data_IF_892725624479
#
_entry.id   IF_892725624479
#
_cell.length_a   1.000
_cell.length_b   1.000
_cell.length_c   1.000
_cell.angle_alpha   90.00
_cell.angle_beta   90.00
_cell.angle_gamma   90.00
#
_symmetry.space_group_name_H-M   'P 1'
#
loop_
_entity.id
_entity.type
_entity.pdbx_description
1 polymer ?
#
# COMPACT_ATOMS: atom_id res chain seq x y z
N UNK A 1 51.90 23.39 -6.21
CA UNK A 1 50.95 22.84 -6.42
C UNK A 1 49.86 23.13 -6.17
N UNK A 2 49.13 23.14 -7.73
CA UNK A 2 47.58 24.02 -7.59
C UNK A 2 46.93 22.63 -7.50
N UNK A 3 45.87 22.82 -6.61
CA UNK A 3 44.97 22.29 -5.92
C UNK A 3 44.42 22.49 -7.20
N UNK A 4 43.93 21.30 -8.24
CA UNK A 4 42.73 21.18 -9.03
C UNK A 4 41.25 21.12 -8.37
N UNK A 5 40.93 22.31 -8.44
CA UNK A 5 39.63 22.11 -7.95
C UNK A 5 38.68 21.34 -8.39
N UNK A 6 38.36 20.25 -7.98
CA UNK A 6 37.40 19.35 -8.84
C UNK A 6 35.74 19.82 -8.92
N UNK A 7 36.19 19.53 -10.20
CA UNK A 7 34.35 20.04 -10.70
C UNK A 7 33.42 19.11 -10.48
N UNK A 8 32.50 20.21 -9.77
CA UNK A 8 31.50 19.63 -8.81
C UNK A 8 30.84 18.82 -9.52
N UNK A 9 30.25 18.09 -10.10
CA UNK A 9 29.33 17.45 -11.14
C UNK A 9 29.81 16.33 -11.43
N UNK A 10 30.59 15.49 -11.40
CA UNK A 10 30.94 14.22 -12.43
C UNK A 10 30.10 13.41 -11.91
N UNK A 11 29.87 12.19 -12.87
CA UNK A 11 29.08 11.09 -12.99
C UNK A 11 29.28 10.30 -11.46
N UNK A 12 30.89 10.40 -10.92
CA UNK A 12 31.07 9.66 -9.84
C UNK A 12 30.50 10.43 -9.01
N UNK A 13 30.22 11.40 -8.78
CA UNK A 13 29.20 12.44 -7.43
C UNK A 13 27.86 12.02 -7.61
N UNK A 14 27.51 11.56 -8.74
CA UNK A 14 26.11 11.61 -8.81
C UNK A 14 25.81 10.27 -8.01
N UNK A 15 27.03 8.78 -8.74
CA UNK A 15 26.85 7.81 -8.54
C UNK A 15 27.00 7.46 -6.54
N UNK A 16 27.93 8.23 -6.22
CA UNK A 16 28.80 8.08 -5.03
C UNK A 16 27.54 8.55 -3.74
N UNK A 17 26.49 9.66 -4.16
CA UNK A 17 25.58 10.22 -3.70
C UNK A 17 24.36 9.36 -3.19
N UNK A 18 24.34 8.72 -4.47
CA UNK A 18 22.93 7.42 -4.55
C UNK A 18 23.50 6.38 -3.84
N UNK A 19 24.52 5.87 -3.55
CA UNK A 19 25.49 5.10 -2.87
C UNK A 19 24.75 5.40 -0.90
N UNK A 20 25.45 6.40 -1.11
CA UNK A 20 25.08 7.32 0.19
C UNK A 20 23.58 7.14 0.85
N UNK A 21 23.00 7.24 -0.20
CA UNK A 21 21.11 7.47 -0.02
C UNK A 21 20.99 6.12 0.40
N UNK A 22 21.08 5.24 -0.59
CA UNK A 22 21.23 3.55 -0.47
C UNK A 22 21.56 3.56 1.04
N UNK A 23 22.46 3.18 1.08
CA UNK A 23 23.11 2.84 2.65
C UNK A 23 22.19 3.68 3.80
N UNK A 24 22.17 5.09 3.82
CA UNK A 24 20.89 5.56 4.96
C UNK A 24 19.74 5.17 5.10
N UNK A 25 18.91 4.33 3.37
CA UNK A 25 17.87 3.86 3.53
C UNK A 25 18.55 2.69 4.01
N UNK A 26 19.07 1.57 3.75
CA UNK A 26 19.36 0.65 5.35
C UNK A 26 19.12 0.47 6.33
N UNK A 27 20.27 2.47 6.67
CA UNK A 27 20.31 2.29 8.03
C UNK A 27 19.12 2.42 8.73
N UNK A 28 18.14 3.37 8.42
CA UNK A 28 16.97 3.99 8.42
C UNK A 28 15.82 2.52 9.17
N UNK A 29 15.74 2.00 7.82
CA UNK A 29 15.23 0.30 7.84
C UNK A 29 15.60 -0.46 9.02
N UNK A 30 17.13 -0.60 9.80
CA UNK A 30 17.48 -1.21 10.64
C UNK A 30 16.65 0.22 11.76
N UNK A 31 17.06 1.04 11.92
CA UNK A 31 16.80 1.44 13.24
C UNK A 31 15.35 1.35 13.55
N UNK A 32 14.50 1.33 12.49
CA UNK A 32 12.91 1.36 12.55
C UNK A 32 12.55 -0.13 12.96
N UNK A 33 13.29 -1.36 12.72
CA UNK A 33 13.12 -2.15 13.44
C UNK A 33 13.57 -2.88 14.35
N UNK A 34 14.49 -1.99 15.16
CA UNK A 34 15.28 -1.74 16.35
C UNK A 34 14.13 -1.23 17.32
N UNK A 35 13.50 -0.13 16.85
CA UNK A 35 13.13 0.86 17.90
C UNK A 35 11.10 -0.36 18.07
N UNK A 36 10.80 -0.96 17.24
CA UNK A 36 9.94 -2.02 16.83
C UNK A 36 10.06 -2.71 18.13
N UNK A 37 11.56 -3.52 18.25
CA UNK A 37 11.80 -4.69 19.45
C UNK A 37 11.77 -4.06 20.44
N UNK A 38 12.31 -2.37 20.36
CA UNK A 38 12.62 -2.26 21.94
C UNK A 38 11.17 -1.61 22.27
N UNK A 39 10.43 -1.19 21.35
CA UNK A 39 8.68 -1.28 22.12
C UNK A 39 7.73 -2.60 22.35
N UNK A 40 8.26 -3.25 21.94
CA UNK A 40 7.69 -4.47 22.28
C UNK A 40 8.42 -5.08 23.53
N UNK A 41 9.83 -4.82 23.14
CA UNK A 41 10.01 -5.49 25.03
C UNK A 41 9.92 -4.48 25.96
N UNK A 42 9.35 -3.23 25.77
CA UNK A 42 9.03 -2.26 27.05
C UNK A 42 7.31 -2.87 27.53
N UNK A 43 6.68 -3.76 26.55
CA UNK A 43 5.06 -4.01 26.86
C UNK A 43 4.94 -5.02 28.28
N UNK A 44 4.52 -4.42 29.30
CA UNK A 44 5.73 -5.48 30.39
C UNK A 44 6.66 -5.44 31.14
N UNK A 45 7.12 -4.29 30.76
CA UNK A 45 8.69 -4.23 31.10
C UNK A 45 9.03 -2.30 31.64
N UNK A 46 9.22 -2.26 33.02
CA UNK A 46 9.40 -0.83 33.58
C UNK A 46 11.08 -0.90 33.47
N UNK A 47 11.70 -1.32 32.69
CA UNK A 47 13.36 -1.11 32.37
C UNK A 47 13.46 0.34 32.10
N UNK A 48 14.35 1.15 32.99
CA UNK A 48 14.85 2.43 32.52
C UNK A 48 15.89 2.35 31.27
N UNK A 49 16.46 1.38 31.42
CA UNK A 49 17.86 1.12 30.70
C UNK A 49 17.00 0.97 28.71
N UNK A 50 16.20 0.36 28.81
CA UNK A 50 14.96 0.06 27.51
C UNK A 50 14.26 1.13 27.02
N UNK A 51 13.88 2.25 28.01
CA UNK A 51 13.61 3.28 27.21
C UNK A 51 14.49 4.78 27.11
N UNK A 52 15.54 4.41 27.81
CA UNK A 52 16.71 5.35 27.01
C UNK A 52 17.00 4.57 25.88
N UNK A 53 17.49 3.44 25.68
CA UNK A 53 17.74 3.08 24.41
C UNK A 53 16.59 3.21 23.10
N UNK A 54 15.61 3.44 23.51
CA UNK A 54 14.22 3.36 22.72
C UNK A 54 14.29 5.14 22.51
N UNK A 55 14.92 6.12 23.04
CA UNK A 55 14.88 7.40 22.97
C UNK A 55 16.16 7.47 21.96
N UNK A 56 17.15 6.85 22.15
CA UNK A 56 18.21 7.03 21.50
C UNK A 56 18.10 6.52 20.01
N UNK A 57 17.30 5.35 19.83
CA UNK A 57 17.08 4.67 18.72
C UNK A 57 16.69 5.78 17.75
N UNK A 58 15.05 6.45 18.35
CA UNK A 58 14.35 7.41 17.63
C UNK A 58 15.12 8.99 17.31
N UNK A 59 15.86 9.18 18.03
CA UNK A 59 16.72 10.59 17.58
C UNK A 59 18.15 10.11 16.34
N UNK A 60 18.23 9.05 16.27
CA UNK A 60 18.76 7.93 15.05
C UNK A 60 17.96 8.55 13.72
N UNK A 61 16.78 8.00 14.47
CA UNK A 61 15.62 7.87 13.28
C UNK A 61 15.81 9.02 12.58
N UNK A 62 15.52 9.62 13.21
CA UNK A 62 14.88 11.22 13.03
C UNK A 62 16.42 12.00 12.28
N UNK A 63 18.03 11.67 13.06
CA UNK A 63 18.57 11.99 12.10
C UNK A 63 18.83 11.27 10.85
N UNK A 64 18.97 10.25 10.64
CA UNK A 64 18.79 9.62 9.88
C UNK A 64 18.15 10.39 8.37
N UNK A 65 16.52 10.74 9.09
CA UNK A 65 15.44 11.13 8.09
C UNK A 65 16.23 12.59 7.59
N UNK A 66 16.69 13.55 8.69
CA UNK A 66 16.72 14.66 8.00
C UNK A 66 18.45 14.55 7.15
N UNK A 67 19.31 13.66 7.69
CA UNK A 67 20.44 13.71 6.41
C UNK A 67 19.72 12.98 4.96
N UNK A 68 18.97 12.13 5.29
CA UNK A 68 18.44 11.50 3.96
C UNK A 68 17.57 12.92 2.70
N UNK A 69 17.07 13.89 3.66
CA UNK A 69 16.59 15.01 2.93
C UNK A 69 17.52 15.99 2.19
N UNK A 70 18.62 16.21 3.02
CA UNK A 70 19.71 16.97 2.44
C UNK A 70 20.38 16.13 1.64
N UNK A 71 21.01 14.79 1.29
CA UNK A 71 21.34 13.84 0.18
C UNK A 71 20.48 14.16 -0.91
N UNK A 72 19.13 13.83 -0.64
CA UNK A 72 18.11 14.30 -1.94
C UNK A 72 18.25 15.07 -2.48
N UNK A 73 18.15 16.89 -2.18
CA UNK A 73 18.12 17.92 -2.38
C UNK A 73 19.46 17.82 -3.08
N UNK A 74 20.37 17.28 -2.41
CA UNK A 74 21.93 17.81 -3.13
C UNK A 74 22.23 17.06 -4.43
N UNK A 75 21.78 15.44 -4.76
CA UNK A 75 21.45 14.65 -5.83
C UNK A 75 20.43 15.56 -6.60
N UNK A 76 19.50 16.29 -6.38
CA UNK A 76 18.37 17.10 -7.78
C UNK A 76 18.91 17.99 -8.40
N UNK A 77 19.89 19.01 -7.42
CA UNK A 77 20.66 19.95 -7.95
C UNK A 77 21.88 19.44 -8.79
N UNK A 78 22.38 18.56 -8.32
CA UNK A 78 23.10 17.90 -9.45
C UNK A 78 22.78 17.68 -10.43
N UNK A 79 21.68 16.95 -10.66
CA UNK A 79 20.74 16.16 -11.41
C UNK A 79 20.29 17.67 -12.96
N UNK A 80 20.15 18.62 -11.88
CA UNK A 80 19.53 20.02 -12.18
C UNK A 80 20.62 20.71 -13.12
N UNK A 81 21.79 20.80 -12.51
CA UNK A 81 22.72 21.32 -13.07
C UNK A 81 23.42 20.50 -13.83
N UNK A 82 22.91 19.28 -14.21
CA UNK A 82 23.68 18.39 -15.68
C UNK A 82 22.46 18.68 -16.50
N UNK A 83 21.30 18.52 -16.24
CA UNK A 83 20.19 18.88 -17.58
C UNK A 83 20.13 20.44 -18.28
N UNK A 84 20.71 21.61 -17.34
CA UNK A 84 21.42 23.10 -17.57
C UNK A 84 22.47 22.71 -18.80
N UNK A 85 23.58 21.97 -18.28
CA UNK A 85 25.24 22.01 -18.75
C UNK A 85 24.79 21.14 -20.28
N UNK A 86 24.04 20.08 -20.47
CA UNK A 86 23.07 19.72 -21.61
C UNK A 86 22.40 19.63 -22.54
N UNK A 87 21.47 20.79 -22.66
CA UNK A 87 20.91 21.78 -22.36
C UNK A 87 21.25 22.47 -23.44
N UNK A 88 21.21 21.96 -25.03
CA UNK A 88 21.61 22.63 -26.38
C UNK A 88 21.32 24.04 -25.78
N UNK A 89 21.36 24.89 -26.24
CA UNK A 89 21.03 26.65 -26.64
C UNK A 89 20.22 26.52 -27.93
N UNK A 90 18.92 26.89 -27.80
CA UNK A 90 17.74 27.27 -28.85
C UNK A 90 18.36 27.63 -29.98
N UNK A 91 18.44 26.83 -31.29
CA UNK A 91 19.25 27.71 -32.35
C UNK A 91 18.00 28.83 -32.95
N UNK A 92 18.64 29.85 -32.94
CA UNK A 92 18.33 31.01 -33.28
C UNK A 92 17.66 30.93 -35.10
N UNK A 93 16.57 30.66 -35.04
CA UNK A 93 15.76 30.67 -36.68
C UNK A 93 15.78 31.94 -36.46
N UNK A 94 16.18 31.55 -38.14
CA UNK A 94 16.30 32.85 -39.03
C UNK A 94 15.22 33.50 -39.15
N UNK A 95 15.04 34.77 -38.37
CA UNK A 95 13.86 35.66 -38.69
C UNK A 95 13.66 35.86 -40.21
N UNK A 96 13.07 35.57 -41.08
CA UNK A 96 13.09 35.89 -42.07
C UNK A 96 12.28 34.57 -43.35
N UNK A 97 10.65 35.05 -43.55
CA UNK A 97 10.10 35.26 -44.96
C UNK A 97 8.66 35.31 -44.80
N UNK A 98 7.71 36.62 -44.86
CA UNK A 98 6.76 36.48 -45.22
C UNK A 98 6.25 35.93 -46.48
N UNK A 99 5.11 35.10 -46.15
CA UNK A 99 4.29 34.85 -47.15
C UNK A 99 2.91 34.92 -46.51
N UNK A 100 2.03 35.22 -47.55
CA UNK A 100 0.43 35.50 -47.55
C UNK A 100 0.00 34.41 -48.02
N UNK A 101 -1.74 34.71 -48.17
CA UNK A 101 -2.81 33.64 -49.07
C UNK A 101 -3.47 32.98 -47.63
N UNK A 102 -4.52 33.54 -47.24
CA UNK A 102 -5.71 33.99 -47.68
C UNK A 102 -6.76 32.09 -47.79
N UNK A 103 -7.66 32.51 -47.42
CA UNK A 103 -8.72 31.47 -47.33
C UNK A 103 -9.05 30.01 -46.78
N UNK A 104 -10.14 29.90 -46.45
CA UNK A 104 -10.37 28.57 -46.17
C UNK A 104 -11.43 28.40 -44.01
N UNK A 105 -12.60 28.96 -45.07
CA UNK A 105 -13.57 29.32 -43.76
C UNK A 105 -14.58 27.56 -43.93
N UNK A 106 -14.11 26.88 -42.87
CA UNK A 106 -15.28 25.56 -42.57
C UNK A 106 -15.74 25.43 -41.17
N UNK A 107 -17.40 25.57 -41.93
CA UNK A 107 -18.39 25.20 -40.42
C UNK A 107 -17.96 24.32 -39.76
N UNK A 108 -18.80 24.34 -38.61
CA UNK A 108 -19.18 23.59 -37.38
C UNK A 108 -20.25 22.35 -38.02
N UNK A 109 -20.52 21.37 -37.33
CA UNK A 109 -21.35 20.22 -36.78
C UNK A 109 -22.14 20.95 -35.98
N UNK A 110 -23.46 20.89 -36.26
CA UNK A 110 -24.92 21.17 -35.33
C UNK A 110 -25.16 20.00 -35.17
N UNK A 111 -25.81 19.66 -33.67
CA UNK A 111 -26.08 18.04 -33.09
C UNK A 111 -28.20 18.01 -33.47
N UNK A 112 -28.02 16.67 -33.62
CA UNK A 112 -29.53 16.40 -34.44
C UNK A 112 -30.40 15.71 -32.63
N UNK A 113 -31.55 15.68 -32.68
CA UNK A 113 -32.50 16.08 -31.82
C UNK A 113 -33.03 14.81 -30.57
N UNK A 114 -33.65 15.76 -29.91
CA UNK A 114 -34.31 14.65 -28.59
C UNK A 114 -35.45 14.34 -29.81
N UNK A 115 -35.83 13.24 -28.77
CA UNK A 115 -37.13 12.11 -28.92
C UNK A 115 -37.74 12.30 -27.53
N UNK A 116 -39.29 12.69 -27.85
CA UNK A 116 -39.88 12.66 -26.62
C UNK A 116 -40.91 11.22 -26.41
N UNK A 117 -41.73 11.28 -25.12
CA UNK A 117 -42.55 10.71 -24.01
C UNK A 117 -43.39 9.73 -24.89
N UNK A 118 -43.70 8.68 -24.29
CA UNK A 118 -44.97 7.99 -24.63
C UNK A 118 -45.12 7.52 -23.41
N UNK A 119 -46.75 7.57 -22.59
CA UNK A 119 -46.69 6.35 -21.41
C UNK A 119 -47.88 5.67 -21.86
N UNK A 120 -47.89 4.53 -21.48
CA UNK A 120 -49.35 3.34 -20.91
C UNK A 120 -49.50 3.24 -19.91
N UNK A 121 -50.26 3.18 -19.84
CA UNK A 121 -51.72 2.64 -18.85
C UNK A 121 -52.38 1.45 -18.43
N UNK A 122 -51.98 0.88 -17.21
CA UNK A 122 -53.51 -0.71 -16.88
C UNK A 122 -52.25 -2.00 -16.96
N UNK A 123 -53.32 -2.58 -15.88
CA UNK A 123 -54.36 -2.70 -14.94
C UNK A 123 -54.39 -4.53 -14.10
N UNK A 124 -54.63 -3.98 -12.87
CA UNK A 124 -55.53 -4.86 -11.89
C UNK A 124 -55.15 -6.27 -12.55
N UNK A 125 -55.19 -7.12 -11.25
CA UNK A 125 -55.11 -8.17 -11.01
C UNK A 125 -55.23 -8.58 -9.79
N UNK A 126 -56.26 -8.42 -8.66
CA UNK A 126 -56.82 -9.85 -7.48
C UNK A 126 -54.91 -10.75 -6.52
N UNK A 127 -54.99 -10.37 -5.74
CA UNK A 127 -56.77 -10.47 -4.72
C UNK A 127 -55.91 -12.21 -4.46
N UNK A 128 -54.65 -12.12 -3.11
CA UNK A 128 -54.86 -13.46 -1.98
C UNK A 128 -54.54 -13.09 -0.51
N UNK A 129 -55.37 -13.90 0.11
CA UNK A 129 -55.36 -13.32 1.54
C UNK A 129 -54.08 -13.12 2.54
N UNK A 130 -54.56 -12.39 4.09
CA UNK A 130 -53.73 -12.30 4.70
C UNK A 130 -53.06 -13.43 5.68
N UNK A 131 -52.02 -13.32 6.30
CA UNK A 131 -51.67 -14.36 7.83
C UNK A 131 -51.72 -12.92 8.59
N UNK A 132 -52.03 -13.01 9.93
CA UNK A 132 -52.17 -12.32 10.80
C UNK A 132 -50.85 -11.39 11.01
N UNK A 133 -50.65 -10.16 11.30
CA UNK A 133 -49.51 -9.60 11.82
C UNK A 133 -48.95 -10.33 13.53
N UNK A 134 -47.98 -11.08 13.45
CA UNK A 134 -46.75 -11.11 14.56
C UNK A 134 -46.57 -9.47 15.05
N UNK A 135 -46.07 -9.71 16.37
CA UNK A 135 -45.70 -8.14 16.88
C UNK A 135 -44.65 -7.79 16.33
N UNK A 136 -44.44 -6.86 15.38
CA UNK A 136 -43.51 -6.36 14.75
C UNK A 136 -42.32 -5.37 16.08
N UNK A 137 -41.60 -6.21 16.36
CA UNK A 137 -40.65 -5.69 17.21
C UNK A 137 -40.15 -4.56 16.72
N UNK A 138 -40.68 -3.00 17.03
CA UNK A 138 -40.22 -1.75 17.05
C UNK A 138 -38.75 -1.61 16.72
N UNK A 139 -37.81 -1.68 15.35
CA UNK A 139 -36.50 -1.86 15.23
C UNK A 139 -36.25 0.05 15.53
N UNK A 140 -35.32 -0.07 16.76
CA UNK A 140 -34.98 1.31 16.82
C UNK A 140 -34.30 2.08 15.45
N UNK A 141 -34.64 3.44 15.52
CA UNK A 141 -34.50 4.00 14.49
C UNK A 141 -33.17 4.24 13.96
N UNK A 142 -33.29 3.83 12.34
CA UNK A 142 -31.49 3.35 11.69
C UNK A 142 -30.87 4.70 12.45
N UNK A 143 -29.81 4.93 13.20
CA UNK A 143 -28.72 5.23 13.21
C UNK A 143 -28.20 6.02 12.41
N UNK A 144 -28.63 7.66 12.11
CA UNK A 144 -28.19 8.37 11.48
C UNK A 144 -27.00 8.41 10.13
N UNK A 145 -27.02 8.45 9.07
CA UNK A 145 -25.88 8.00 7.79
C UNK A 145 -25.09 8.93 8.18
N UNK A 146 -23.56 8.69 8.12
CA UNK A 146 -22.17 9.75 8.22
C UNK A 146 -22.88 10.33 6.95
N UNK A 147 -22.87 11.53 7.06
CA UNK A 147 -23.78 12.33 5.73
C UNK A 147 -22.06 12.47 4.72
N UNK A 148 -21.96 12.06 3.77
CA UNK A 148 -20.87 12.45 2.76
C UNK A 148 -20.57 13.56 2.84
N UNK A 149 -19.39 14.53 3.23
CA UNK A 149 -18.77 15.12 3.13
C UNK A 149 -18.97 16.22 1.73
N UNK A 150 -19.65 17.16 1.90
CA UNK A 150 -20.49 18.11 0.71
C UNK A 150 -18.99 18.47 -0.38
N UNK A 151 -19.00 18.67 -1.68
CA UNK A 151 -18.01 18.39 -2.54
C UNK A 151 -17.41 19.99 -2.30
N UNK A 152 -15.92 20.21 -2.53
CA UNK A 152 -15.50 21.47 -2.54
C UNK A 152 -16.17 22.52 -4.16
N UNK A 153 -15.91 23.30 -3.61
CA UNK A 153 -15.85 24.07 -5.16
C UNK A 153 -14.38 24.25 -6.15
N UNK A 154 -14.25 24.35 -7.41
CA UNK A 154 -13.53 24.33 -7.48
C UNK A 154 -12.50 25.87 -7.30
N UNK A 155 -12.73 27.11 -6.25
CA UNK A 155 -11.51 28.00 -6.06
C UNK A 155 -11.53 27.30 -4.88
N UNK A 156 -12.15 26.88 -3.99
CA UNK A 156 -11.60 26.67 -2.60
C UNK A 156 -10.04 25.79 -3.01
N UNK A 157 -10.59 24.68 -3.57
CA UNK A 157 -9.31 23.37 -4.41
C UNK A 157 -8.22 24.72 -4.60
N UNK A 158 -8.47 25.60 -5.62
CA UNK A 158 -7.34 26.17 -6.16
C UNK A 158 -6.73 27.29 -4.74
N UNK A 159 -7.41 27.36 -3.73
CA UNK A 159 -6.98 28.38 -3.11
C UNK A 159 -6.23 27.34 -2.15
N UNK A 160 -6.34 26.35 -2.14
CA UNK A 160 -5.57 25.57 -0.92
C UNK A 160 -4.08 25.09 -1.84
N UNK A 161 -4.08 24.85 -2.94
CA UNK A 161 -3.28 24.58 -3.53
C UNK A 161 -1.91 25.59 -4.18
N UNK A 162 -2.89 26.75 -3.88
CA UNK A 162 -1.77 27.63 -4.02
C UNK A 162 -1.49 28.27 -2.60
N UNK A 163 -1.83 28.03 -1.35
CA UNK A 163 -1.44 27.78 0.18
C UNK A 163 -0.50 27.02 0.29
N UNK A 164 -0.60 25.55 -0.07
CA UNK A 164 0.22 24.52 0.08
C UNK A 164 1.67 24.93 -1.13
N UNK A 165 1.77 25.73 -2.43
CA UNK A 165 2.74 25.92 -2.67
C UNK A 165 3.71 27.17 -2.28
N UNK A 166 2.82 28.48 -1.77
CA UNK A 166 3.22 29.52 -0.84
C UNK A 166 4.28 29.01 0.05
N UNK A 167 3.62 28.18 1.16
CA UNK A 167 4.18 27.79 2.70
C UNK A 167 5.22 26.67 1.72
N UNK A 168 5.40 25.91 0.67
CA UNK A 168 6.61 25.46 0.42
C UNK A 168 7.25 26.21 -0.33
N UNK A 169 6.79 27.21 -1.23
CA UNK A 169 7.69 28.77 -1.80
C UNK A 169 8.90 29.04 -0.69
N UNK A 170 8.24 29.24 0.20
CA UNK A 170 8.77 30.43 1.83
C UNK A 170 9.89 29.08 2.46
N UNK A 171 10.14 27.72 2.88
CA UNK A 171 11.00 26.84 3.27
C UNK A 171 10.51 26.08 4.34
N UNK A 172 8.75 26.99 4.36
CA UNK A 172 7.99 26.18 5.48
C UNK A 172 7.73 24.63 5.38
N UNK A 173 8.63 23.88 5.01
CA UNK A 173 8.17 22.50 4.08
C UNK A 173 6.84 21.95 5.40
N UNK A 174 7.76 21.76 6.49
CA UNK A 174 6.59 20.93 7.65
C UNK A 174 5.13 21.59 7.66
N UNK A 175 4.73 22.81 7.62
CA UNK A 175 3.30 23.36 7.86
C UNK A 175 2.88 22.56 6.53
N UNK A 176 3.58 23.05 5.41
CA UNK A 176 3.14 22.38 3.63
C UNK A 176 2.44 20.99 4.16
N UNK A 177 3.51 20.11 4.36
CA UNK A 177 3.39 18.65 4.45
C UNK A 177 2.08 18.56 5.75
N UNK A 178 2.45 19.02 7.07
CA UNK A 178 0.99 19.22 7.92
C UNK A 178 -0.35 19.37 7.01
N UNK A 179 -0.27 20.45 6.41
CA UNK A 179 -1.42 21.03 5.57
C UNK A 179 -2.13 19.96 4.81
N UNK A 180 -1.03 19.42 3.60
CA UNK A 180 -1.29 18.27 2.76
C UNK A 180 -1.63 16.90 3.35
N UNK A 181 -1.67 16.52 4.50
CA UNK A 181 -1.59 15.34 5.13
C UNK A 181 -2.75 15.67 5.60
N UNK A 182 -3.39 16.71 5.62
CA UNK A 182 -4.95 17.28 6.55
C UNK A 182 -5.69 17.10 5.58
N UNK A 183 -5.62 17.49 4.40
CA UNK A 183 -6.17 17.78 2.94
C UNK A 183 -6.55 16.00 2.65
N UNK A 184 -5.69 15.37 2.65
CA UNK A 184 -5.98 14.10 2.72
C UNK A 184 -6.68 12.97 2.95
N UNK A 185 -7.27 13.17 4.41
CA UNK A 185 -7.95 12.92 5.67
C UNK A 185 -9.37 13.59 5.41
N UNK A 186 -9.39 14.94 5.13
CA UNK A 186 -10.49 16.00 5.57
C UNK A 186 -11.23 15.76 4.00
N UNK A 187 -10.86 16.04 3.00
CA UNK A 187 -11.36 16.54 1.79
C UNK A 187 -11.99 14.56 1.40
N UNK A 188 -13.34 14.99 0.30
CA UNK A 188 -14.18 14.06 -0.48
C UNK A 188 -12.85 13.52 -1.07
N UNK A 189 -12.43 12.13 -1.50
CA UNK A 189 -11.76 11.29 -2.30
C UNK A 189 -12.23 11.82 -3.85
N UNK A 190 -12.70 12.73 -4.35
CA UNK A 190 -12.79 13.38 -5.95
C UNK A 190 -12.30 14.49 -5.59
N UNK A 191 -12.25 15.24 -4.24
CA UNK A 191 -11.39 16.82 -4.29
C UNK A 191 -10.38 16.27 -3.71
N UNK A 192 -9.80 15.34 -3.41
CA UNK A 192 -8.52 14.62 -2.87
C UNK A 192 -7.55 15.00 -4.56
N UNK A 193 -8.26 13.80 -5.42
CA UNK A 193 -7.65 13.64 -6.65
C UNK A 193 -7.87 15.20 -7.58
N UNK A 194 -9.05 15.87 -7.66
CA UNK A 194 -8.43 17.43 -7.78
C UNK A 194 -7.56 18.39 -7.55
N UNK A 195 -7.44 18.14 -6.06
CA UNK A 195 -6.30 18.76 -5.72
C UNK A 195 -4.97 18.02 -6.09
N UNK A 196 -4.97 17.02 -6.15
CA UNK A 196 -3.58 16.24 -6.98
C UNK A 196 -3.49 17.07 -7.97
N UNK A 197 -4.58 17.01 -9.02
CA UNK A 197 -4.26 17.30 -10.58
C UNK A 197 -3.79 19.04 -10.40
N UNK A 198 -4.20 19.66 -9.52
CA UNK A 198 -3.55 20.95 -9.47
C UNK A 198 -2.16 21.67 -9.42
N UNK A 199 -1.74 20.19 -8.07
CA UNK A 199 -0.51 20.46 -7.49
C UNK A 199 0.48 19.84 -8.60
N UNK A 200 0.44 18.76 -9.54
CA UNK A 200 0.91 18.34 -10.13
C UNK A 200 1.09 19.45 -11.25
N UNK A 201 0.13 20.04 -11.60
CA UNK A 201 0.22 21.05 -12.73
C UNK A 201 0.75 22.38 -12.83
N UNK A 202 0.60 22.93 -10.95
CA UNK A 202 1.05 24.49 -10.90
C UNK A 202 1.56 24.24 -8.91
N UNK A 203 1.72 23.13 -8.59
CA UNK A 203 2.37 22.92 -7.20
C UNK A 203 3.29 23.16 -7.11
N UNK A 204 4.45 22.62 -6.18
CA UNK A 204 5.74 21.75 -5.99
C UNK A 204 6.16 21.24 -6.54
N UNK A 205 7.51 20.81 -6.58
CA UNK A 205 8.09 19.41 -6.97
C UNK A 205 7.60 18.20 -6.34
N UNK A 206 7.04 17.16 -6.51
CA UNK A 206 6.60 15.99 -5.34
C UNK A 206 5.75 16.53 -4.40
N UNK A 207 4.73 17.19 -4.55
CA UNK A 207 3.73 17.57 -3.53
C UNK A 207 2.31 16.74 -4.00
N UNK A 208 2.36 16.99 -5.52
CA UNK A 208 0.87 15.81 -5.58
C UNK A 208 1.32 14.20 -5.15
N UNK A 209 2.83 13.90 -5.37
CA UNK A 209 3.06 12.59 -4.80
C UNK A 209 2.85 12.16 -3.40
N UNK A 210 3.24 13.29 -3.04
CA UNK A 210 3.11 13.18 -1.10
C UNK A 210 1.88 13.22 -0.83
N UNK A 211 0.66 13.76 -1.93
CA UNK A 211 -0.49 14.07 -0.72
C UNK A 211 -1.20 12.52 -1.68
N UNK A 212 -0.88 12.25 -2.72
CA UNK A 212 -1.21 10.88 -3.06
C UNK A 212 -0.57 9.67 -1.75
N UNK A 213 0.55 9.99 -1.22
CA UNK A 213 0.46 8.72 -0.02
C UNK A 213 0.51 8.91 1.00
N UNK A 214 0.12 9.92 1.03
CA UNK A 214 -0.82 10.97 2.79
C UNK A 214 -2.04 10.05 2.81
N UNK A 215 -2.87 10.00 1.58
CA UNK A 215 -4.22 9.46 1.75
C UNK A 215 -4.24 7.56 2.32
N UNK A 216 -3.02 7.27 2.22
CA UNK A 216 -2.80 5.74 3.06
C UNK A 216 -2.92 5.52 4.46
N UNK A 217 -2.69 6.60 4.83
CA UNK A 217 -2.58 7.08 6.54
C UNK A 217 -4.09 7.26 7.02
N UNK A 218 -5.07 7.48 6.29
CA UNK A 218 -6.29 7.48 6.46
C UNK A 218 -7.16 6.24 6.68
N UNK A 219 -8.53 6.45 6.96
CA UNK A 219 -9.26 5.19 6.93
C UNK A 219 -9.38 4.73 5.47
N UNK A 220 -9.85 3.07 5.33
CA UNK A 220 -9.82 2.05 4.22
C UNK A 220 -10.84 3.02 3.35
N UNK A 221 -11.98 3.39 3.19
CA UNK A 221 -12.50 4.36 2.12
C UNK A 221 -12.71 5.20 1.86
N UNK A 222 -11.79 5.99 2.64
CA UNK A 222 -10.55 7.22 1.85
C UNK A 222 -9.87 6.94 0.94
N UNK A 223 -8.85 5.97 1.24
CA UNK A 223 -7.85 5.19 0.07
C UNK A 223 -8.31 4.56 -1.11
N UNK A 224 -9.06 3.69 -0.51
CA UNK A 224 -10.04 3.15 -1.57
C UNK A 224 -10.78 3.99 -2.77
N UNK A 225 -11.42 4.71 -2.40
CA UNK A 225 -12.13 5.64 -3.32
C UNK A 225 -10.87 6.79 -3.79
N UNK A 226 -10.16 7.31 -3.02
CA UNK A 226 -9.13 8.05 -3.87
C UNK A 226 -8.35 7.34 -4.82
N UNK A 227 -7.95 6.08 -4.39
CA UNK A 227 -7.16 5.25 -5.49
C UNK A 227 -8.29 4.97 -6.83
N UNK A 228 -9.23 4.50 -6.30
CA UNK A 228 -10.82 4.68 -7.78
C UNK A 228 -10.46 6.13 -8.66
N UNK A 229 -10.76 7.43 -8.16
CA UNK A 229 -10.62 8.85 -8.43
C UNK A 229 -9.56 8.80 -9.41
N UNK A 230 -8.31 8.85 -8.63
CA UNK A 230 -6.63 8.31 -9.54
C UNK A 230 -6.93 8.05 -10.65
N UNK A 231 -7.31 6.92 -11.01
CA UNK A 231 -7.25 5.80 -12.10
C UNK A 231 -8.69 6.69 -12.90
N UNK A 232 -9.69 6.77 -12.44
CA UNK A 232 -10.75 7.18 -13.29
C UNK A 232 -10.28 8.56 -14.15
N UNK A 233 -9.62 9.41 -13.18
CA UNK A 233 -8.71 10.87 -13.89
C UNK A 233 -7.52 10.58 -14.54
N UNK A 234 -6.86 9.26 -14.90
CA UNK A 234 -5.70 8.95 -15.19
C UNK A 234 -4.42 9.58 -14.30
N UNK A 235 -4.60 9.76 -13.60
CA UNK A 235 -3.54 10.32 -12.80
C UNK A 235 -2.56 8.87 -11.90
N UNK A 236 -2.21 8.70 -13.16
CA UNK A 236 -1.33 6.98 -13.18
C UNK A 236 -0.06 7.19 -12.20
N UNK A 237 0.50 7.76 -12.44
CA UNK A 237 2.36 8.27 -11.44
C UNK A 237 1.33 8.15 -9.82
N UNK A 238 0.29 9.07 -9.30
CA UNK A 238 -0.31 9.19 -8.20
C UNK A 238 -0.78 7.98 -7.76
N UNK A 239 -1.61 7.58 -8.48
CA UNK A 239 -2.44 6.25 -8.16
C UNK A 239 -1.35 5.56 -8.10
N UNK A 240 -0.44 5.12 -8.41
CA UNK A 240 0.76 3.78 -8.13
C UNK A 240 1.95 4.47 -6.83
N UNK A 241 1.81 5.85 -6.52
CA UNK A 241 2.73 6.00 -5.73
C UNK A 241 1.69 5.84 -4.27
N UNK A 242 0.06 6.06 -4.16
CA UNK A 242 -0.55 5.94 -3.46
C UNK A 242 -0.94 4.84 -3.05
N UNK A 243 -1.15 3.27 -3.97
CA UNK A 243 -0.96 2.23 -3.81
C UNK A 243 -0.08 1.32 -3.68
N UNK A 244 1.09 1.99 -3.77
CA UNK A 244 2.66 1.87 -2.82
C UNK A 244 2.80 1.95 -1.51
N UNK A 245 2.37 3.29 -1.49
CA UNK A 245 2.11 3.43 0.16
C UNK A 245 1.29 2.60 1.29
N UNK A 246 0.18 1.71 0.11
CA UNK A 246 -0.50 1.01 0.71
C UNK A 246 0.51 -0.04 1.52
N UNK A 247 1.33 -0.51 0.76
CA UNK A 247 2.65 -1.75 1.40
C UNK A 247 2.46 -1.89 2.82
N UNK A 248 2.37 -0.10 3.79
CA UNK A 248 2.64 0.00 4.66
C UNK A 248 1.07 -0.08 5.84
N UNK A 249 0.33 -0.09 5.34
CA UNK A 249 -0.97 0.21 5.95
C UNK A 249 -1.17 -1.13 7.33
N UNK A 250 -1.89 -1.05 8.10
CA UNK A 250 -1.81 -1.49 9.50
C UNK A 250 -2.43 -2.79 8.92
N UNK A 251 -1.67 -4.04 9.43
CA UNK A 251 -2.51 -5.09 9.28
C UNK A 251 -3.79 -5.17 9.83
N UNK A 252 -4.03 -5.04 11.05
CA UNK A 252 -5.43 -5.00 11.54
C UNK A 252 -6.21 -4.43 10.84
N UNK A 253 -5.80 -3.29 9.65
CA UNK A 253 -7.11 -2.45 9.02
C UNK A 253 -6.85 -3.15 7.49
N UNK A 254 -6.40 -3.64 7.34
CA UNK A 254 -6.04 -4.36 5.97
C UNK A 254 -7.44 -5.12 5.36
N UNK A 255 -7.91 -5.78 6.38
CA UNK A 255 -9.56 -6.32 6.07
C UNK A 255 -10.83 -5.33 5.52
N UNK A 256 -10.46 -4.44 6.25
CA UNK A 256 -11.89 -3.39 5.82
C UNK A 256 -11.15 -2.25 4.46
N UNK A 257 -9.69 -2.14 4.61
CA UNK A 257 -9.37 -2.10 3.07
C UNK A 257 -9.54 -2.61 2.18
N UNK A 258 -9.61 -3.72 1.83
CA UNK A 258 -9.74 -4.91 0.78
C UNK A 258 -11.24 -4.67 0.78
N UNK A 259 -12.07 -4.52 1.53
CA UNK A 259 -13.84 -4.75 1.16
C UNK A 259 -13.74 -3.38 0.46
N UNK A 260 -12.86 -2.16 1.01
CA UNK A 260 -13.20 -0.82 0.30
C UNK A 260 -12.91 -0.50 -1.41
N UNK A 261 -11.79 -1.35 -1.09
CA UNK A 261 -11.31 -1.47 -2.47
C UNK A 261 -12.26 -2.22 -3.53
N UNK A 262 -12.98 -3.81 -2.88
CA UNK A 262 -13.46 -4.38 -3.89
C UNK A 262 -15.23 -3.49 -4.17
N UNK A 263 -15.43 -2.77 -3.34
CA UNK A 263 -16.55 -1.84 -2.90
C UNK A 263 -16.81 -0.75 -4.00
N UNK A 264 -15.32 -0.55 -4.27
CA UNK A 264 -15.23 0.83 -4.89
C UNK A 264 -14.89 -0.12 -6.92
N UNK A 265 -14.39 -1.02 -6.91
CA UNK A 265 -14.94 -2.09 -8.19
C UNK A 265 -12.56 -2.29 -8.24
N UNK A 266 -12.34 -2.26 -7.04
CA UNK A 266 -10.73 -2.65 -7.19
C UNK A 266 -10.33 -3.91 -7.23
N UNK A 267 -10.97 -4.51 -7.54
CA UNK A 267 -10.60 -6.50 -7.07
C UNK A 267 -8.92 -7.17 -7.39
N UNK A 268 -8.76 -6.46 -8.45
CA UNK A 268 -7.24 -6.52 -9.04
C UNK A 268 -6.82 -6.20 -8.25
N UNK A 269 -6.56 -5.04 -7.66
CA UNK A 269 -6.33 -4.07 -6.45
C UNK A 269 -5.58 -4.94 -5.32
N UNK A 270 -6.87 -5.36 -4.80
CA UNK A 270 -7.32 -6.35 -3.70
C UNK A 270 -6.51 -7.61 -3.73
N UNK A 271 -6.54 -8.17 -4.76
CA UNK A 271 -5.41 -9.33 -5.04
C UNK A 271 -3.80 -9.25 -5.23
N UNK A 272 -3.59 -8.10 -5.74
CA UNK A 272 -2.13 -7.54 -5.64
C UNK A 272 -1.95 -7.21 -4.46
N UNK A 273 -2.68 -6.33 -3.64
CA UNK A 273 -2.22 -6.21 -2.04
C UNK A 273 -2.08 -7.18 -1.46
N UNK A 274 -3.06 -8.14 -1.26
CA UNK A 274 -2.83 -9.69 -0.77
C UNK A 274 -1.73 -10.17 -1.11
N UNK A 275 -0.97 -9.88 -2.34
CA UNK A 275 -0.23 -11.17 -3.51
C UNK A 275 0.90 -10.25 -2.36
N UNK A 276 1.23 -8.50 -2.57
CA UNK A 276 2.37 -8.12 -2.20
C UNK A 276 2.57 -8.56 -0.33
N UNK A 277 1.27 -8.58 0.42
CA UNK A 277 1.56 -8.95 1.79
C UNK A 277 1.78 -10.91 2.20
N UNK A 278 1.39 -11.16 1.27
CA UNK A 278 2.26 -12.84 1.06
C UNK A 278 3.78 -12.89 1.29
N UNK A 279 4.71 -11.84 0.73
CA UNK A 279 5.66 -11.75 1.47
C UNK A 279 6.20 -10.76 2.74
N UNK A 280 5.43 -10.34 3.45
CA UNK A 280 5.49 -9.83 4.56
C UNK A 280 6.41 -10.36 5.68
N UNK A 281 6.67 -10.24 6.54
CA UNK A 281 7.68 -10.71 7.95
C UNK A 281 6.99 -12.08 8.25
N UNK A 282 7.36 -12.80 9.13
CA UNK A 282 6.57 -14.05 10.06
C UNK A 282 5.71 -13.91 10.71
N UNK A 283 6.13 -12.37 11.39
CA UNK A 283 4.83 -12.24 12.66
C UNK A 283 3.73 -11.10 12.17
N UNK A 284 4.13 -10.77 11.15
CA UNK A 284 2.89 -9.85 10.27
C UNK A 284 2.18 -10.05 9.19
N UNK A 285 2.73 -11.28 9.00
CA UNK A 285 1.51 -12.65 8.22
C UNK A 285 0.75 -13.45 8.84
N UNK A 286 1.15 -13.97 9.92
CA UNK A 286 0.37 -14.59 11.08
C UNK A 286 -0.87 -13.10 11.73
N UNK A 287 -0.31 -12.25 11.52
CA UNK A 287 -1.46 -11.42 12.42
C UNK A 287 -2.31 -10.98 11.25
N UNK A 288 -1.90 -10.77 10.26
CA UNK A 288 -2.79 -10.64 8.89
C UNK A 288 -3.33 -11.84 8.75
N UNK A 289 -3.22 -13.00 8.93
CA UNK A 289 -3.96 -13.94 8.12
C UNK A 289 -5.38 -14.26 9.80
N UNK A 290 -4.82 -13.89 10.76
CA UNK A 290 -6.03 -13.56 12.04
C UNK A 290 -6.82 -12.79 11.99
N UNK A 291 -6.36 -11.81 11.55
CA UNK A 291 -7.57 -10.51 11.28
C UNK A 291 -8.22 -10.82 9.94
N UNK A 292 -7.69 -11.16 9.09
CA UNK A 292 -8.39 -11.43 7.41
C UNK A 292 -9.43 -12.68 8.21
N UNK A 293 -9.14 -13.60 8.96
CA UNK A 293 -10.48 -14.90 9.49
C UNK A 293 -11.18 -14.17 10.30
N UNK A 294 -10.48 -13.26 11.44
CA UNK A 294 -11.76 -12.66 12.27
C UNK A 294 -12.44 -11.83 11.85
N UNK A 295 -12.48 -11.31 10.39
CA UNK A 295 -12.90 -10.57 9.76
C UNK A 295 -14.01 -11.30 8.55
N UNK A 296 -14.28 -12.32 9.00
CA UNK A 296 -14.57 -13.94 8.13
C UNK A 296 -14.54 -13.70 6.76
N UNK A 297 -12.95 -13.12 6.57
CA UNK A 297 -12.27 -13.27 5.08
C UNK A 297 -11.60 -14.38 4.74
N UNK A 298 -12.11 -15.47 5.57
CA UNK A 298 -11.62 -16.92 5.46
C UNK A 298 -10.59 -17.26 4.11
N UNK A 299 -10.80 -17.16 3.04
CA UNK A 299 -10.98 -17.41 1.69
C UNK A 299 -9.32 -16.71 1.65
N UNK A 300 -9.39 -15.65 1.91
CA UNK A 300 -8.47 -14.64 1.48
C UNK A 300 -7.22 -15.09 2.79
N UNK A 301 -7.45 -15.30 3.77
CA UNK A 301 -6.61 -15.64 4.83
C UNK A 301 -6.07 -17.16 4.20
N UNK A 302 -6.39 -18.08 3.53
CA UNK A 302 -5.85 -19.03 2.87
C UNK A 302 -5.29 -18.82 1.21
N UNK A 303 -5.69 -18.22 0.88
CA UNK A 303 -4.80 -17.10 -0.52
C UNK A 303 -3.16 -16.80 0.15
N UNK A 304 -3.28 -15.93 1.05
CA UNK A 304 -2.40 -15.40 1.53
C UNK A 304 -1.19 -16.54 1.81
N UNK A 305 -1.68 -17.56 2.92
CA UNK A 305 -1.33 -18.71 2.95
C UNK A 305 -0.35 -19.38 2.21
N UNK A 306 -1.60 -19.91 0.94
CA UNK A 306 -1.06 -20.28 -0.32
C UNK A 306 0.11 -19.85 -0.86
N UNK A 307 0.25 -18.89 -1.04
CA UNK A 307 1.19 -18.17 -1.28
C UNK A 307 2.52 -17.96 -1.05
N UNK A 308 2.18 -17.60 0.46
CA UNK A 308 3.67 -17.56 1.80
C UNK A 308 4.10 -18.59 1.48
N UNK A 309 3.66 -20.40 1.23
CA UNK A 309 4.46 -21.65 1.34
C UNK A 309 5.73 -21.78 0.09
N UNK A 310 5.52 -20.56 -0.51
CA UNK A 310 6.77 -20.24 -1.42
C UNK A 310 8.05 -19.72 -0.31
N UNK A 311 7.90 -19.89 0.36
CA UNK A 311 9.08 -18.76 1.13
C UNK A 311 9.79 -20.12 1.94
N UNK A 312 10.70 -19.46 2.75
CA UNK A 312 11.88 -20.40 3.23
C UNK A 312 11.62 -21.00 4.50
N UNK A 313 11.85 -22.37 4.40
CA UNK A 313 11.56 -23.74 5.43
C UNK A 313 11.26 -22.91 6.97
N UNK A 314 12.08 -22.08 7.20
CA UNK A 314 12.39 -21.65 8.75
C UNK A 314 11.50 -20.24 8.73
N UNK A 315 11.42 -19.67 7.86
CA UNK A 315 10.34 -18.16 8.04
C UNK A 315 8.67 -19.11 8.07
N UNK A 316 8.48 -20.19 7.25
CA UNK A 316 7.32 -20.98 7.18
C UNK A 316 6.91 -21.49 8.58
N UNK A 317 8.33 -21.91 9.54
CA UNK A 317 8.02 -22.61 10.51
C UNK A 317 7.55 -21.64 11.57
N UNK A 318 8.46 -20.40 11.82
CA UNK A 318 7.77 -19.46 12.69
C UNK A 318 6.46 -18.98 12.56
N UNK A 319 5.86 -18.85 11.32
CA UNK A 319 4.88 -18.57 11.18
C UNK A 319 3.83 -19.31 11.37
N UNK A 320 3.89 -20.62 11.20
CA UNK A 320 2.57 -21.74 11.54
C UNK A 320 3.15 -21.98 13.29
N UNK A 321 3.74 -21.55 13.46
CA UNK A 321 3.87 -21.53 15.33
C UNK A 321 3.00 -20.41 16.37
N UNK A 322 3.29 -19.13 15.18
CA UNK A 322 2.07 -17.81 15.48
C UNK A 322 0.85 -17.79 14.77
N UNK A 323 0.68 -18.61 13.97
CA UNK A 323 -1.00 -18.79 13.32
C UNK A 323 -1.76 -19.30 14.78
N UNK A 324 -3.41 -19.57 14.73
CA UNK A 324 -4.20 -20.31 15.07
C UNK A 324 -4.01 -22.28 14.82
N UNK A 325 -4.74 -22.31 15.22
CA UNK A 325 -4.29 -23.98 14.85
C UNK A 325 -5.09 -24.74 13.39
N UNK A 326 -6.41 -23.74 13.40
CA UNK A 326 -6.46 -23.87 11.88
C UNK A 326 -5.89 -23.58 10.59
N UNK A 327 -5.23 -21.70 10.78
CA UNK A 327 -4.51 -21.43 9.92
C UNK A 327 -3.23 -22.36 10.10
N UNK A 328 -2.53 -22.56 11.01
CA UNK A 328 -0.99 -23.47 10.54
C UNK A 328 -1.42 -24.62 10.18
N UNK A 329 -3.15 -25.34 10.15
CA UNK A 329 -2.85 -26.68 9.44
C UNK A 329 -3.15 -26.30 8.32
N UNK A 330 -4.08 -25.32 7.77
CA UNK A 330 -3.75 -25.24 6.38
C UNK A 330 -2.37 -24.80 5.93
N UNK A 331 -1.92 -24.27 6.25
CA UNK A 331 -0.45 -23.73 6.08
C UNK A 331 0.21 -25.33 5.67
N UNK A 332 0.18 -25.98 6.79
CA UNK A 332 0.73 -27.21 6.63
C UNK A 332 0.39 -28.19 5.79
N UNK A 333 -1.11 -28.23 5.40
CA UNK A 333 -1.42 -29.07 4.35
C UNK A 333 -0.77 -28.05 3.09
N UNK A 334 -0.88 -26.73 2.65
CA UNK A 334 -0.19 -26.31 1.30
C UNK A 334 1.48 -26.63 1.29
N UNK A 335 2.23 -26.50 1.83
CA UNK A 335 3.43 -26.66 2.32
C UNK A 335 3.75 -28.42 1.90
N UNK A 336 2.94 -29.48 2.53
CA UNK A 336 3.05 -30.69 2.47
C UNK A 336 2.72 -30.99 0.77
N UNK A 337 1.34 -30.30 0.48
CA UNK A 337 1.20 -30.54 -1.28
C UNK A 337 2.36 -29.90 -2.03
N UNK A 338 2.95 -28.71 -2.05
CA UNK A 338 4.06 -27.90 -3.18
C UNK A 338 5.49 -27.91 -2.82
N UNK A 339 5.83 -28.71 -1.61
CA UNK A 339 7.48 -28.92 -1.21
C UNK A 339 7.68 -30.23 -1.62
N UNK A 340 8.84 -30.02 -2.06
CA UNK A 340 10.20 -30.95 -1.65
C UNK A 340 9.79 -31.85 -0.55
N UNK A 341 9.82 -33.29 -0.52
CA UNK A 341 10.52 -33.76 0.93
C UNK A 341 11.68 -33.33 1.29
N UNK A 342 12.27 -32.72 0.99
CA UNK A 342 13.71 -32.35 1.65
C UNK A 342 13.17 -31.15 2.28
N UNK A 343 12.47 -30.15 1.77
CA UNK A 343 11.55 -28.83 2.32
C UNK A 343 11.12 -29.04 3.63
N UNK A 344 10.25 -30.12 3.02
CA UNK A 344 9.48 -30.87 4.34
C UNK A 344 10.02 -30.90 5.96
N UNK A 345 10.73 -32.02 5.67
CA UNK A 345 12.20 -32.09 6.49
C UNK A 345 12.18 -31.05 7.32
N UNK A 346 12.68 -30.13 6.49
CA UNK A 346 13.45 -28.27 7.04
C UNK A 346 12.38 -27.96 7.48
N UNK A 347 11.20 -27.57 7.16
CA UNK A 347 9.86 -27.24 7.84
C UNK A 347 9.35 -27.91 9.32
N UNK A 348 9.27 -29.40 9.30
CA UNK A 348 8.71 -30.00 10.60
C UNK A 348 10.27 -29.60 11.17
N UNK A 349 11.56 -29.51 11.36
CA UNK A 349 12.81 -29.29 12.16
C UNK A 349 11.98 -28.26 13.06
N UNK A 350 11.35 -26.64 12.22
CA UNK A 350 11.34 -26.23 12.91
C UNK A 350 10.25 -26.09 13.67
N UNK A 351 9.64 -27.09 13.33
CA UNK A 351 7.86 -27.28 14.41
C UNK A 351 8.18 -28.10 15.39
N UNK A 352 9.05 -28.41 15.93
CA UNK A 352 9.72 -29.65 16.67
C UNK A 352 9.26 -28.82 18.11
N UNK A 353 9.51 -27.48 18.25
CA UNK A 353 9.00 -26.85 19.66
C UNK A 353 7.97 -26.94 20.26
N UNK A 354 6.99 -27.50 19.07
CA UNK A 354 5.53 -27.74 19.12
C UNK A 354 4.42 -28.42 18.86
N UNK A 355 4.93 -29.66 19.79
CA UNK A 355 4.25 -30.95 19.32
C UNK A 355 2.58 -30.95 18.47
N UNK A 356 2.09 -30.02 18.76
CA UNK A 356 0.61 -29.76 18.10
C UNK A 356 0.62 -29.46 16.97
N UNK A 357 1.90 -28.53 16.52
CA UNK A 357 2.35 -28.29 14.73
C UNK A 357 2.51 -29.29 14.20
N UNK A 358 3.54 -30.03 14.32
CA UNK A 358 4.47 -31.11 14.27
C UNK A 358 3.54 -32.16 13.97
N UNK A 359 2.32 -32.43 14.48
CA UNK A 359 1.19 -33.82 14.49
C UNK A 359 0.18 -33.06 13.47
N UNK A 360 0.03 -31.70 13.28
CA UNK A 360 -0.87 -31.49 12.44
C UNK A 360 0.14 -31.87 10.97
N UNK A 361 1.34 -31.21 10.87
CA UNK A 361 2.14 -31.48 9.68
C UNK A 361 2.07 -32.99 9.15
N UNK A 362 2.16 -33.71 10.19
CA UNK A 362 1.91 -35.67 10.08
C UNK A 362 0.84 -35.66 9.40
N UNK A 363 -0.61 -35.35 9.75
CA UNK A 363 -2.23 -35.24 9.61
C UNK A 363 -1.95 -34.90 8.03
N UNK A 364 -0.80 -33.83 7.23
CA UNK A 364 -0.99 -33.13 6.23
C UNK A 364 -0.84 -34.29 5.34
N UNK A 365 0.87 -34.58 5.44
CA UNK A 365 1.64 -36.01 5.04
C UNK A 365 0.55 -37.05 5.09
N UNK A 366 -0.01 -37.51 5.66
CA UNK A 366 -0.96 -38.50 5.69
C UNK A 366 -2.18 -38.65 3.92
N UNK A 367 -2.37 -37.41 4.70
CA UNK A 367 -3.17 -36.79 3.02
C UNK A 367 -2.67 -36.93 1.55
N UNK A 368 -1.43 -36.94 1.47
CA UNK A 368 -0.84 -37.19 0.28
C UNK A 368 -1.18 -38.34 -0.39
N UNK A 369 -0.73 -38.56 -1.64
CA UNK A 369 -0.98 -40.27 -2.48
C UNK A 369 0.45 -40.50 -1.64
N UNK A 370 0.53 -42.05 -1.86
CA UNK A 370 1.32 -42.89 -1.27
C UNK A 370 2.50 -42.75 -1.69
N UNK A 371 2.86 -42.15 -2.92
CA UNK A 371 4.40 -41.94 -3.23
C UNK A 371 4.96 -41.01 -2.42
N UNK A 372 3.85 -39.73 -2.79
CA UNK A 372 5.03 -38.66 -1.88
C UNK A 372 4.88 -38.52 -0.56
N UNK A 373 3.70 -39.02 0.25
CA UNK A 373 4.01 -39.55 1.56
C UNK A 373 4.82 -40.52 2.24
N UNK A 374 5.38 -41.29 1.28
CA UNK A 374 6.12 -42.65 1.33
C UNK A 374 7.93 -41.55 1.28
N UNK A 375 7.52 -40.83 0.22
CA UNK A 375 9.01 -39.46 0.18
C UNK A 375 9.10 -39.25 1.14
N UNK A 376 8.03 -38.55 2.07
CA UNK A 376 8.11 -36.99 2.56
C UNK A 376 8.53 -37.90 4.80
N UNK A 377 7.80 -38.74 4.46
CA UNK A 377 8.13 -39.76 6.19
C UNK A 377 9.71 -40.14 5.90
N UNK A 378 10.18 -40.82 4.58
CA UNK A 378 11.72 -40.74 4.36
C UNK A 378 12.69 -40.13 4.42
N UNK A 379 12.83 -38.76 4.28
CA UNK A 379 12.84 -37.70 4.49
C UNK A 379 12.95 -37.23 5.78
N UNK A 380 11.96 -37.29 6.47
CA UNK A 380 11.87 -36.63 7.91
C UNK A 380 12.79 -37.70 8.79
N UNK A 381 12.61 -38.69 8.38
CA UNK A 381 13.33 -40.13 9.34
C UNK A 381 14.93 -39.90 9.00
N UNK A 382 15.16 -39.29 7.75
CA UNK A 382 16.77 -39.38 7.19
C UNK A 382 17.06 -37.80 8.17
N UNK A 383 16.09 -36.83 8.44
CA UNK A 383 16.35 -35.77 9.01
C UNK A 383 16.28 -36.02 10.81
N UNK A 384 16.31 -37.65 11.38
CA UNK A 384 15.97 -37.30 12.71
C UNK A 384 14.98 -37.21 13.36
N UNK A 385 14.09 -37.06 12.20
CA UNK A 385 12.35 -36.51 12.89
C UNK A 385 11.59 -37.59 13.62
N UNK A 386 10.16 -37.75 14.41
CA UNK A 386 9.86 -38.78 14.61
C UNK A 386 8.66 -38.99 14.26
N UNK A 387 8.40 -40.08 13.19
CA UNK A 387 7.27 -40.66 12.40
C UNK A 387 6.13 -40.79 13.05
N UNK A 388 5.54 -40.37 14.62
CA UNK A 388 5.04 -41.49 15.36
C UNK A 388 5.00 -39.66 16.56
N UNK A 389 2.98 -39.30 16.49
CA UNK A 389 3.04 -38.32 17.14
C UNK A 389 3.52 -37.95 18.37
#
# INVERSE_FOLDING_TARGET
MTVRERDPGTAEDVQALRTELDELLRARRYAAQREQRLTEALVGSADPELHRQLAQIRTLRDGLGARHLELSERLLALEDHRREQTAVPPARRPTGARFGGAYGASSAPQPAPVAAAAPMRGARFAGVSAPEPEPVAVQPPPAPRPVAPEPRSAAELATLAARIADLHGRGSAQESAALTAQAAVVLAPADVARLIALLRAEGPAGAAGYLARAVAHGAAGQAAGTLAELRRTGLSEESAALFHALWGYPAAELPSLLAALEQVGLSADSLTLLWEWGSAPPAALAALADHLRAAGRTEDAYRLLHQAAGRRTDELADTALRLDAQLAEALSRQVARLRSPADLAGYAAGLAPSPARYRALLAAVGTLDESRSRAALAALRGAGLPLRP
#
